data_IF_953266748699
#
_entry.id   IF_953266748699
#
_cell.length_a   1.000
_cell.length_b   1.000
_cell.length_c   1.000
_cell.angle_alpha   90.00
_cell.angle_beta   90.00
_cell.angle_gamma   90.00
#
_symmetry.space_group_name_H-M   'P 1'
#
loop_
_entity.id
_entity.type
_entity.pdbx_description
1 polymer ?
#
# COMPACT_ATOMS: atom_id res chain seq x y z
N UNK A 1 1.62 -15.87 -9.63
CA UNK A 1 1.43 -15.45 -8.06
C UNK A 1 1.89 -17.24 -7.99
N UNK A 2 1.68 -18.20 -7.92
CA UNK A 2 1.75 -19.69 -7.91
C UNK A 2 3.81 -19.60 -7.84
N UNK A 3 4.37 -19.39 -8.79
CA UNK A 3 5.87 -19.43 -8.73
C UNK A 3 6.34 -19.06 -7.87
N UNK A 4 6.01 -17.20 -7.57
CA UNK A 4 6.16 -16.47 -6.12
C UNK A 4 6.27 -17.03 -5.07
N UNK A 5 5.07 -17.74 -4.49
CA UNK A 5 4.43 -17.77 -3.46
C UNK A 5 5.09 -19.20 -2.88
N UNK A 6 5.49 -20.38 -3.85
CA UNK A 6 6.00 -21.22 -4.09
C UNK A 6 5.30 -22.52 -3.61
N UNK A 7 3.77 -22.26 -3.72
CA UNK A 7 2.77 -22.93 -3.23
C UNK A 7 2.17 -23.98 -4.45
N UNK A 8 1.91 -25.12 -4.04
CA UNK A 8 1.14 -26.37 -5.40
C UNK A 8 -0.49 -25.74 -5.46
N UNK A 9 -0.65 -25.65 -7.24
CA UNK A 9 -2.04 -25.11 -7.60
C UNK A 9 -3.03 -25.91 -7.11
N UNK A 10 -2.62 -27.42 -6.80
CA UNK A 10 -3.44 -27.95 -5.86
C UNK A 10 -4.09 -27.61 -4.82
N UNK A 11 -2.77 -27.17 -3.85
CA UNK A 11 -3.59 -26.47 -2.72
C UNK A 11 -4.57 -25.38 -2.21
N UNK A 12 -5.34 -25.75 -0.88
CA UNK A 12 -5.94 -25.04 -0.75
C UNK A 12 -5.92 -23.47 -0.59
N UNK A 13 -4.07 -22.53 -0.59
CA UNK A 13 -3.95 -21.49 -0.62
C UNK A 13 -3.84 -20.93 -1.82
N UNK A 14 -3.67 -21.85 -2.65
CA UNK A 14 -3.61 -21.54 -4.20
C UNK A 14 -5.29 -21.26 -4.68
N UNK A 15 -5.85 -22.25 -4.39
CA UNK A 15 -7.63 -22.48 -4.37
C UNK A 15 -8.27 -20.73 -4.22
N UNK A 16 -7.64 -20.71 -3.19
CA UNK A 16 -8.10 -19.16 -2.55
C UNK A 16 -7.98 -18.06 -2.74
N UNK A 17 -6.79 -18.60 -3.23
CA UNK A 17 -5.97 -16.91 -3.82
C UNK A 17 -6.81 -16.76 -5.54
N UNK A 18 -6.87 -17.97 -6.14
CA UNK A 18 -7.40 -17.24 -7.75
C UNK A 18 -9.44 -17.56 -7.32
N UNK A 19 -9.73 -18.11 -6.50
CA UNK A 19 -10.86 -17.48 -6.23
C UNK A 19 -11.29 -16.13 -5.80
N UNK A 20 -10.56 -15.84 -5.04
CA UNK A 20 -10.40 -14.29 -4.61
C UNK A 20 -9.84 -13.53 -5.74
N UNK A 21 -9.12 -13.43 -6.86
CA UNK A 21 -8.76 -12.78 -7.71
C UNK A 21 -10.18 -12.78 -8.63
N UNK A 22 -11.00 -13.51 -9.11
CA UNK A 22 -12.09 -14.09 -10.10
C UNK A 22 -13.41 -13.38 -9.32
N UNK A 23 -13.23 -13.68 -7.66
CA UNK A 23 -14.18 -12.80 -6.83
C UNK A 23 -14.55 -11.29 -7.23
N UNK A 24 -13.23 -10.52 -6.79
CA UNK A 24 -12.37 -9.53 -7.12
C UNK A 24 -12.53 -8.43 -8.10
N UNK A 25 -12.45 -9.28 -10.02
CA UNK A 25 -12.86 -9.44 -10.82
C UNK A 25 -14.21 -9.28 -11.65
N UNK A 26 -15.45 -9.77 -10.61
CA UNK A 26 -16.75 -9.29 -10.79
C UNK A 26 -17.15 -8.65 -9.86
N UNK A 27 -16.39 -7.85 -8.50
CA UNK A 27 -17.25 -7.58 -7.75
C UNK A 27 -16.32 -5.74 -7.74
N UNK A 28 -15.45 -5.74 -8.50
CA UNK A 28 -14.35 -4.01 -8.66
C UNK A 28 -14.64 -4.08 -10.18
N UNK A 29 -14.04 -2.56 -10.57
CA UNK A 29 -14.00 -2.29 -11.51
C UNK A 29 -12.48 -2.94 -12.67
N UNK A 30 -11.63 -3.35 -11.38
CA UNK A 30 -10.86 -4.37 -11.83
C UNK A 30 -11.31 -5.63 -12.78
N UNK A 31 -10.24 -6.04 -13.58
CA UNK A 31 -10.63 -7.57 -13.72
C UNK A 31 -9.62 -8.65 -13.15
N UNK A 32 -10.11 -10.18 -13.22
CA UNK A 32 -9.67 -10.97 -12.92
C UNK A 32 -7.87 -11.18 -13.06
N UNK A 33 -7.86 -10.56 -14.05
CA UNK A 33 -6.43 -10.66 -14.57
C UNK A 33 -5.97 -9.42 -13.89
N UNK A 34 -6.35 -8.38 -13.50
CA UNK A 34 -5.79 -7.28 -12.68
C UNK A 34 -5.66 -8.07 -11.49
N UNK A 35 -6.70 -8.50 -10.77
CA UNK A 35 -6.30 -8.87 -9.54
C UNK A 35 -5.39 -9.74 -9.19
N UNK A 36 -5.09 -10.90 -10.17
CA UNK A 36 -4.01 -11.61 -10.06
C UNK A 36 -2.48 -11.14 -10.12
N UNK A 37 -2.60 -9.89 -10.91
CA UNK A 37 -1.43 -9.30 -10.67
C UNK A 37 -1.00 -8.28 -9.57
N UNK A 38 -2.18 -8.26 -9.00
CA UNK A 38 -2.01 -7.19 -7.57
C UNK A 38 -1.58 -8.26 -6.42
N UNK A 39 -1.95 -9.74 -6.53
CA UNK A 39 -1.02 -10.80 -6.10
C UNK A 39 0.01 -10.87 -6.20
N UNK A 40 0.24 -11.00 -7.31
CA UNK A 40 1.66 -11.63 -7.75
C UNK A 40 2.53 -10.32 -7.10
N UNK A 41 2.15 -9.10 -7.81
CA UNK A 41 3.14 -7.86 -6.78
C UNK A 41 3.45 -8.03 -5.30
N UNK A 42 2.37 -8.54 -4.57
CA UNK A 42 2.22 -8.76 -3.23
C UNK A 42 2.96 -9.78 -2.97
N UNK A 43 3.38 -11.16 -3.85
CA UNK A 43 4.03 -12.31 -3.38
C UNK A 43 5.40 -11.48 -3.60
N UNK A 44 5.89 -10.86 -4.55
CA UNK A 44 6.96 -10.38 -4.73
C UNK A 44 7.73 -9.07 -3.89
N UNK A 45 6.68 -8.71 -2.80
CA UNK A 45 7.18 -7.95 -1.68
C UNK A 45 7.20 -9.00 -0.58
N UNK A 46 7.64 -10.46 -0.73
CA UNK A 46 7.40 -11.60 0.74
C UNK A 46 5.94 -11.35 1.28
N UNK A 47 5.17 -11.16 0.61
CA UNK A 47 3.77 -11.51 1.28
C UNK A 47 3.38 -13.05 1.44
N UNK A 48 2.85 -13.61 2.61
CA UNK A 48 2.48 -14.82 2.28
C UNK A 48 0.98 -15.07 1.63
N UNK A 49 0.21 -16.18 1.27
CA UNK A 49 -0.73 -16.06 0.77
C UNK A 49 -1.83 -15.68 1.41
N UNK A 50 -1.73 -15.87 2.83
CA UNK A 50 -3.29 -15.18 3.44
C UNK A 50 -2.85 -13.99 3.71
N UNK A 51 -1.73 -13.45 4.08
CA UNK A 51 -1.05 -11.86 3.96
C UNK A 51 -1.77 -10.98 2.53
N UNK A 52 -1.48 -11.63 1.27
CA UNK A 52 -1.98 -11.68 0.05
C UNK A 52 -3.55 -11.23 0.26
N UNK A 53 -4.66 -12.50 0.38
CA UNK A 53 -5.72 -12.41 0.90
C UNK A 53 -6.09 -11.20 1.36
N UNK A 54 -5.68 -10.98 2.54
CA UNK A 54 -5.78 -10.29 3.41
C UNK A 54 -5.79 -8.12 2.80
N UNK A 55 -4.63 -8.00 2.29
CA UNK A 55 -4.20 -6.69 2.02
C UNK A 55 -4.46 -6.30 0.70
N UNK A 56 -4.65 -7.41 -0.52
CA UNK A 56 -5.50 -7.12 -1.66
C UNK A 56 -6.38 -6.43 -2.12
N UNK A 57 -7.47 -6.41 -0.78
CA UNK A 57 -9.10 -5.37 -1.37
C UNK A 57 -8.62 -3.91 -0.86
N UNK A 58 -7.36 -3.81 0.15
CA UNK A 58 -7.01 -2.32 0.09
C UNK A 58 -5.97 -1.62 -0.98
N UNK A 59 -5.28 -2.21 -1.36
CA UNK A 59 -4.45 -1.78 -2.82
C UNK A 59 -5.52 -1.58 -3.52
N UNK A 60 -6.67 -2.41 -3.89
CA UNK A 60 -7.12 -2.16 -5.22
C UNK A 60 -8.47 -1.36 -5.01
N UNK A 61 -8.37 -0.56 -3.43
CA UNK A 61 -9.45 0.67 -3.57
C UNK A 61 -8.31 1.58 -3.42
N UNK A 62 -7.15 1.78 -2.74
CA UNK A 62 -6.32 2.89 -3.12
C UNK A 62 -5.74 2.76 -4.30
N UNK A 63 -5.47 1.96 -5.11
CA UNK A 63 -5.53 2.30 -6.75
C UNK A 63 -6.74 3.01 -7.42
N UNK A 64 -7.97 2.46 -7.11
CA UNK A 64 -8.97 3.13 -7.57
C UNK A 64 -9.30 4.60 -7.28
N UNK A 65 -8.75 4.49 -5.91
CA UNK A 65 -9.01 5.96 -5.43
C UNK A 65 -7.88 7.09 -6.32
N UNK A 66 -7.17 6.75 -5.92
CA UNK A 66 -5.60 7.43 -6.58
C UNK A 66 -5.65 7.43 -8.42
N UNK A 67 -6.14 7.03 -8.89
CA UNK A 67 -5.55 6.03 -10.30
C UNK A 67 -4.49 5.96 -10.76
N UNK A 68 -3.59 5.49 -9.61
CA UNK A 68 -2.17 5.04 -9.79
C UNK A 68 -2.34 3.32 -10.78
N UNK A 69 -1.45 2.88 -11.39
CA UNK A 69 -0.94 1.86 -11.49
C UNK A 69 -0.93 0.90 -10.41
N UNK A 70 -1.73 -0.78 -10.32
CA UNK A 70 -2.16 -1.22 -9.55
C UNK A 70 -0.25 -1.90 -8.85
N UNK A 71 0.62 -1.95 -9.92
CA UNK A 71 1.96 -2.35 -9.17
C UNK A 71 3.07 -1.13 -8.58
N UNK A 72 2.40 0.01 -8.81
CA UNK A 72 2.55 1.03 -8.17
C UNK A 72 2.08 1.56 -6.46
N UNK A 73 0.58 1.52 -6.62
CA UNK A 73 0.38 1.09 -5.56
C UNK A 73 0.59 -0.16 -4.43
N UNK A 74 0.52 -1.40 -5.01
CA UNK A 74 1.56 -2.12 -4.40
C UNK A 74 2.34 -2.17 -3.55
N UNK A 75 3.34 -1.46 -4.27
CA UNK A 75 4.78 -1.32 -3.92
C UNK A 75 4.95 -0.17 -2.36
N UNK A 76 3.71 0.86 -3.04
CA UNK A 76 3.91 1.97 -2.24
C UNK A 76 3.66 1.65 -0.73
N UNK A 77 2.15 0.85 -0.98
CA UNK A 77 1.25 0.56 0.21
C UNK A 77 1.87 -0.56 1.04
N UNK A 78 2.52 -1.39 0.64
CA UNK A 78 3.66 -2.69 1.30
C UNK A 78 4.97 -2.22 2.01
N UNK A 79 5.61 -0.90 0.96
CA UNK A 79 6.39 -0.75 2.10
C UNK A 79 5.75 0.21 3.35
N UNK A 80 4.55 1.14 2.93
CA UNK A 80 4.40 1.70 4.38
C UNK A 80 3.84 1.49 5.11
N UNK A 81 3.07 -0.26 4.91
CA UNK A 81 2.48 -0.95 5.70
C UNK A 81 3.66 -1.41 6.69
N UNK A 82 4.69 -2.13 6.17
CA UNK A 82 6.17 -2.49 6.50
C UNK A 82 6.72 -1.71 7.25
N UNK A 83 6.56 0.19 7.09
CA UNK A 83 7.60 0.78 7.56
C UNK A 83 6.84 1.18 9.30
N UNK A 84 5.88 1.03 9.70
CA UNK A 84 4.63 1.38 10.48
C UNK A 84 4.86 -0.09 11.45
N UNK A 85 5.45 -1.36 11.20
CA UNK A 85 4.65 -2.44 11.95
C UNK A 85 3.34 -2.88 11.37
N UNK A 86 2.68 -2.60 10.67
CA UNK A 86 1.48 -3.02 9.91
C UNK A 86 1.09 -4.19 9.65
N UNK A 87 0.06 -5.08 10.38
CA UNK A 87 -0.35 -6.34 9.53
C UNK A 87 -1.18 -6.51 8.08
N UNK A 88 -1.21 -7.26 7.39
CA UNK A 88 -1.53 -6.91 6.08
C UNK A 88 -3.01 -6.72 6.37
N UNK A 89 -3.37 -7.54 7.11
CA UNK A 89 -4.90 -7.25 7.23
C UNK A 89 -5.37 -5.71 8.30
N UNK A 90 -4.72 -4.51 7.92
CA UNK A 90 -4.52 -3.29 8.12
C UNK A 90 -4.14 -2.83 6.66
N UNK A 91 -3.96 -3.51 5.69
CA UNK A 91 -3.89 -2.63 4.65
C UNK A 91 -4.67 -1.67 4.14
N UNK A 92 -6.52 -1.68 4.20
CA UNK A 92 -7.50 -1.06 4.46
C UNK A 92 -7.31 0.76 4.87
N UNK A 93 -6.76 0.42 6.17
CA UNK A 93 -6.13 1.78 6.70
C UNK A 93 -5.00 2.44 6.38
N UNK A 94 -3.94 1.43 5.78
CA UNK A 94 -2.89 2.44 5.23
C UNK A 94 -3.50 3.01 3.88
N UNK A 95 -4.35 2.43 3.28
CA UNK A 95 -5.38 2.43 2.13
C UNK A 95 -5.97 3.92 2.28
N UNK A 96 -6.85 4.03 2.84
CA UNK A 96 -7.64 4.92 3.93
C UNK A 96 -7.06 6.26 4.28
N UNK A 97 -5.68 6.34 4.94
CA UNK A 97 -5.17 7.14 5.38
C UNK A 97 -4.39 8.00 4.51
N UNK A 98 -4.14 7.13 3.28
CA UNK A 98 -3.09 7.80 2.22
C UNK A 98 -4.24 8.29 1.22
N UNK A 99 -4.89 7.88 0.96
CA UNK A 99 -6.31 8.69 0.59
C UNK A 99 -6.61 9.59 1.08
N UNK A 100 -6.97 9.77 2.16
CA UNK A 100 -7.64 10.98 2.96
C UNK A 100 -6.40 12.15 3.48
N UNK A 101 -5.36 11.73 3.19
CA UNK A 101 -4.06 12.99 3.56
C UNK A 101 -3.83 13.69 1.47
N UNK A 102 -3.98 12.71 0.12
CA UNK A 102 -3.62 13.15 -0.73
C UNK A 102 -4.73 14.21 -1.55
N UNK A 103 -6.41 13.74 -0.57
CA UNK A 103 -7.56 14.35 -1.36
C UNK A 103 -7.56 15.60 -0.71
N UNK A 104 -6.83 15.80 0.76
CA UNK A 104 -7.12 17.32 1.56
C UNK A 104 -5.71 18.21 1.78
N UNK A 105 -4.82 17.40 0.40
CA UNK A 105 -3.50 18.47 0.61
C UNK A 105 -2.83 18.47 -0.69
N UNK A 106 -1.66 19.46 -1.10
CA UNK A 106 -1.46 19.36 -2.35
C UNK A 106 0.13 18.50 -2.95
N UNK A 107 -0.75 17.01 -2.46
CA UNK A 107 0.26 16.40 -2.88
C UNK A 107 -0.66 14.80 -3.69
N UNK A 108 0.15 14.22 -4.23
CA UNK A 108 -0.96 12.77 -4.40
C UNK A 108 -0.27 11.68 -4.28
N UNK A 109 -0.53 10.38 -4.56
CA UNK A 109 -0.16 8.92 -4.27
C UNK A 109 1.43 8.63 -4.31
N UNK A 110 1.75 9.00 -5.14
CA UNK A 110 3.49 9.31 -5.72
C UNK A 110 4.05 10.18 -5.11
N UNK A 111 3.66 11.20 -4.92
CA UNK A 111 4.67 12.37 -4.65
C UNK A 111 5.04 12.20 -2.85
N UNK A 112 3.67 11.71 -2.55
CA UNK A 112 2.91 11.36 -0.80
C UNK A 112 3.91 9.86 -0.43
N UNK A 113 3.91 8.93 -1.05
CA UNK A 113 4.17 7.79 -1.46
C UNK A 113 6.42 7.61 -0.93
N UNK A 114 6.54 8.78 -2.36
CA UNK A 114 8.21 9.24 -2.45
C UNK A 114 8.95 10.07 -0.78
N UNK A 115 7.95 10.89 -0.64
CA UNK A 115 8.17 11.61 0.88
C UNK A 115 8.25 10.57 2.35
N UNK A 116 7.37 9.62 1.92
CA UNK A 116 7.42 8.89 3.13
C UNK A 116 8.31 7.73 3.39
N UNK A 117 9.17 7.79 2.15
CA UNK A 117 10.85 7.35 2.51
C UNK A 117 11.35 7.57 3.18
N UNK A 118 11.46 8.91 3.26
CA UNK A 118 11.58 9.93 4.19
C UNK A 118 11.83 10.23 5.74
N UNK A 119 10.61 10.19 5.51
CA UNK A 119 9.75 10.77 6.93
C UNK A 119 9.51 9.46 7.65
N UNK A 120 8.87 8.38 7.23
CA UNK A 120 8.61 7.25 7.67
C UNK A 120 9.22 7.19 9.00
N UNK A 121 10.77 6.75 8.38
CA UNK A 121 12.07 5.92 9.73
C UNK A 121 11.91 7.16 10.57
N UNK A 122 11.90 8.20 10.18
CA UNK A 122 12.10 9.61 11.13
C UNK A 122 10.63 9.27 12.40
N UNK A 123 9.61 9.18 11.40
CA UNK A 123 8.37 8.98 12.71
C UNK A 123 8.23 7.71 13.42
N UNK A 124 8.54 6.28 12.69
CA UNK A 124 8.72 5.75 13.77
C UNK A 124 9.48 5.70 14.76
N UNK A 125 10.73 6.00 14.72
CA UNK A 125 11.98 6.12 15.66
C UNK A 125 11.08 7.16 17.19
N UNK A 126 10.43 8.47 16.45
CA UNK A 126 9.31 9.27 17.36
C UNK A 126 8.31 8.50 17.69
N UNK A 127 8.23 7.04 17.44
CA UNK A 127 6.95 6.74 18.00
C UNK A 127 5.29 7.45 17.40
N UNK A 128 5.17 8.10 15.93
CA UNK A 128 4.38 8.44 15.47
C UNK A 128 3.75 7.44 15.02
N UNK A 129 2.31 7.80 14.94
CA UNK A 129 1.61 6.69 14.01
C UNK A 129 1.83 7.01 12.81
N UNK A 130 0.97 6.12 11.86
CA UNK A 130 0.68 6.07 10.24
C UNK A 130 -0.05 7.42 10.29
N UNK A 131 -1.14 7.85 10.61
CA UNK A 131 -1.95 9.05 10.42
C UNK A 131 -1.34 10.31 11.31
N UNK A 132 -0.65 10.52 12.10
CA UNK A 132 0.12 11.68 12.55
C UNK A 132 1.32 11.52 11.57
N UNK A 133 1.89 10.65 10.92
CA UNK A 133 2.78 10.60 9.51
C UNK A 133 2.45 11.31 8.36
N UNK A 134 1.53 10.53 7.94
CA UNK A 134 0.86 11.13 6.92
C UNK A 134 0.36 13.02 6.98
N UNK A 135 -0.35 12.49 7.91
CA UNK A 135 -0.92 14.14 7.87
C UNK A 135 0.25 14.85 8.15
N UNK A 136 1.41 15.13 8.77
CA UNK A 136 2.79 15.63 9.24
C UNK A 136 2.98 15.48 7.42
N UNK A 137 3.29 14.70 6.69
CA UNK A 137 3.75 14.79 5.47
C UNK A 137 3.10 15.21 4.55
N UNK A 138 1.60 15.27 4.47
CA UNK A 138 0.85 15.50 3.00
C UNK A 138 0.84 17.51 4.08
N UNK A 139 1.24 17.88 4.77
CA UNK A 139 1.03 19.54 5.57
C UNK A 139 2.27 20.09 4.89
N UNK A 140 3.60 19.16 5.23
CA UNK A 140 4.78 19.17 4.68
C UNK A 140 4.53 19.60 2.99
N UNK A 141 4.18 18.85 2.46
CA UNK A 141 3.80 18.71 0.83
C UNK A 141 3.11 19.95 0.26
N UNK A 142 2.13 20.36 0.92
CA UNK A 142 1.12 21.56 0.62
C UNK A 142 2.67 23.12 0.96
N UNK A 143 2.99 22.81 1.81
CA UNK A 143 4.13 23.68 1.81
C UNK A 143 5.09 23.70 1.02
N UNK A 144 5.49 22.93 0.05
CA UNK A 144 6.52 22.75 -0.66
C UNK A 144 7.94 22.02 -0.80
N UNK A 145 7.88 21.29 1.10
CA UNK A 145 8.49 20.53 1.23
C UNK A 145 8.14 19.09 1.05
N UNK A 146 9.13 18.80 0.30
CA UNK A 146 9.29 17.16 0.00
C UNK A 146 10.10 16.20 -0.03
N UNK A 147 9.85 15.18 0.06
CA UNK A 147 11.01 13.89 -0.16
C UNK A 147 12.37 14.19 1.38
N UNK A 148 13.65 14.16 0.93
CA UNK A 148 14.17 14.62 1.97
C UNK A 148 14.37 15.40 2.80
N UNK A 149 14.06 16.60 2.50
CA UNK A 149 14.11 17.75 2.83
C UNK A 149 12.25 17.32 3.85
N UNK A 150 11.50 17.03 3.64
CA UNK A 150 10.66 17.00 4.52
C UNK A 150 11.02 15.83 6.03
N UNK A 151 11.93 14.71 5.34
CA UNK A 151 12.77 13.98 6.98
C UNK A 151 13.49 15.05 7.50
N UNK A 152 14.02 15.71 7.09
CA UNK A 152 15.35 16.89 8.07
C UNK A 152 14.26 17.70 8.49
N UNK A 153 13.01 18.37 7.84
CA UNK A 153 12.39 18.70 8.49
C UNK A 153 11.75 18.20 10.26
N UNK A 154 10.91 16.93 9.81
CA UNK A 154 10.85 16.63 11.02
C UNK A 154 11.58 15.90 11.85
N UNK A 155 12.87 16.20 12.09
CA UNK A 155 13.98 15.64 12.35
C UNK A 155 13.92 17.02 13.45
N UNK A 156 14.24 18.35 12.83
CA UNK A 156 14.21 19.92 13.17
C UNK A 156 13.13 19.68 14.60
#
# INVERSE_FOLDING_TARGET
>A
VQALTRIDKNSPQFKALREQALKLGSETQFTAGDAASGQAFLAMAGFTPQAIQAALPGVLNLATASGMDLGQTADISSNILTQFGLSADQMNRVGDTLAATFTRTNTDLRGLGETMKYTGPVAASLGLSLEQTAAMTGLLGSMGIRGSDAGTALRS
#
